data_IF_012736118026
#
_entry.id   IF_012736118026
#
_cell.length_a   1.000
_cell.length_b   1.000
_cell.length_c   1.000
_cell.angle_alpha   90.00
_cell.angle_beta   90.00
_cell.angle_gamma   90.00
#
_symmetry.space_group_name_H-M   'P 1'
#
loop_
_entity.id
_entity.type
_entity.pdbx_description
1 polymer ?
#
# COMPACT_ATOMS: atom_id res chain seq x y z
N UNK A 1 23.95 50.29 -11.29
CA UNK A 1 24.80 49.14 -11.83
C UNK A 1 23.50 48.36 -11.99
N UNK A 2 23.68 47.99 -13.46
CA UNK A 2 22.49 47.08 -14.38
C UNK A 2 23.17 45.54 -13.35
N UNK A 3 22.39 45.03 -13.45
CA UNK A 3 22.57 43.71 -12.76
C UNK A 3 21.95 43.09 -14.87
N UNK A 4 23.17 42.09 -15.44
CA UNK A 4 23.00 41.65 -16.48
C UNK A 4 21.55 40.75 -16.38
N UNK A 5 20.46 40.49 -17.19
CA UNK A 5 19.46 39.84 -17.62
C UNK A 5 19.70 38.32 -17.02
N UNK A 6 21.14 38.13 -17.55
CA UNK A 6 21.37 36.88 -17.28
C UNK A 6 21.54 36.19 -15.83
N UNK A 7 21.75 36.93 -14.95
CA UNK A 7 21.84 36.59 -13.26
C UNK A 7 20.25 36.47 -13.20
N UNK A 8 19.25 37.20 -13.85
CA UNK A 8 18.29 36.84 -13.32
C UNK A 8 17.44 35.78 -13.78
N UNK A 9 17.69 35.28 -15.28
CA UNK A 9 17.49 33.72 -15.92
C UNK A 9 17.83 32.97 -14.97
N UNK A 10 19.36 32.80 -14.63
CA UNK A 10 19.74 32.08 -13.82
C UNK A 10 18.86 31.81 -12.44
N UNK A 11 18.53 33.03 -11.64
CA UNK A 11 17.84 32.85 -10.63
C UNK A 11 16.59 32.21 -10.76
N UNK A 12 15.84 32.35 -11.98
CA UNK A 12 14.51 31.81 -12.41
C UNK A 12 14.46 30.22 -12.49
N UNK A 13 15.73 29.89 -13.21
CA UNK A 13 15.84 28.44 -13.45
C UNK A 13 16.29 27.68 -12.42
N UNK A 14 16.19 28.42 -11.15
CA UNK A 14 17.24 27.81 -9.73
C UNK A 14 16.01 28.05 -8.53
N UNK A 15 14.85 28.54 -9.26
CA UNK A 15 13.50 28.33 -8.56
C UNK A 15 12.54 27.55 -9.12
N UNK A 16 12.67 26.64 -10.34
CA UNK A 16 12.09 25.40 -10.57
C UNK A 16 12.77 24.23 -9.86
N UNK A 17 12.15 24.15 -8.69
CA UNK A 17 12.46 22.81 -7.42
C UNK A 17 12.16 21.74 -8.90
N UNK A 18 12.35 21.00 -8.80
CA UNK A 18 11.95 20.01 -9.86
C UNK A 18 10.81 19.54 -8.81
N UNK A 19 9.71 19.35 -8.60
CA UNK A 19 8.27 18.72 -7.95
C UNK A 19 8.25 17.55 -9.37
N UNK A 20 9.04 16.89 -8.39
CA UNK A 20 8.82 15.08 -8.96
C UNK A 20 6.94 15.37 -9.46
N UNK A 21 6.57 15.19 -10.55
CA UNK A 21 5.24 15.46 -11.03
C UNK A 21 4.61 14.17 -10.45
N UNK A 22 3.55 13.63 -10.19
CA UNK A 22 2.90 12.62 -9.44
C UNK A 22 2.31 11.83 -10.44
N UNK A 23 3.24 10.66 -10.43
CA UNK A 23 2.84 9.79 -12.12
C UNK A 23 2.36 8.40 -11.63
N UNK A 24 1.22 8.31 -13.24
CA UNK A 24 0.36 6.69 -12.93
C UNK A 24 1.58 6.22 -13.99
N UNK A 25 1.98 4.94 -14.04
CA UNK A 25 2.74 4.38 -15.04
C UNK A 25 1.83 3.36 -15.20
N UNK A 26 1.52 2.91 -16.45
CA UNK A 26 0.47 1.53 -16.28
C UNK A 26 1.95 0.32 -17.21
N UNK A 27 1.84 -0.92 -16.63
CA UNK A 27 2.53 -1.75 -17.05
C UNK A 27 1.73 -2.70 -17.83
N UNK A 28 1.81 -3.19 -19.12
CA UNK A 28 0.92 -3.92 -19.87
C UNK A 28 1.81 -5.33 -20.24
N UNK A 29 0.57 -6.62 -20.07
CA UNK A 29 1.39 -7.79 -20.42
C UNK A 29 2.44 -7.75 -21.42
N UNK A 30 2.24 -6.88 -22.62
CA UNK A 30 3.07 -6.93 -23.59
C UNK A 30 4.45 -6.60 -23.46
N UNK A 31 4.87 -5.84 -22.15
CA UNK A 31 5.93 -5.23 -21.67
C UNK A 31 6.10 -3.78 -21.99
N UNK A 32 5.03 -3.18 -22.62
CA UNK A 32 4.87 -1.78 -22.85
C UNK A 32 4.99 -1.14 -22.09
N UNK A 33 4.95 0.22 -21.95
CA UNK A 33 4.82 1.31 -20.22
C UNK A 33 4.41 2.41 -21.08
N UNK A 34 3.32 2.88 -20.23
CA UNK A 34 2.32 3.97 -20.96
C UNK A 34 2.32 4.74 -19.36
N UNK A 35 2.94 5.63 -19.27
CA UNK A 35 2.82 7.17 -18.38
C UNK A 35 2.01 8.35 -18.31
N UNK A 36 1.71 8.40 -17.52
CA UNK A 36 0.42 9.47 -17.31
C UNK A 36 0.52 10.44 -16.30
N UNK A 37 0.66 11.52 -16.17
CA UNK A 37 1.39 12.75 -15.20
C UNK A 37 -0.23 13.60 -15.34
N UNK A 38 -1.09 13.57 -13.78
CA UNK A 38 -2.54 14.44 -13.78
C UNK A 38 -1.63 15.79 -14.13
N UNK A 39 -3.24 16.63 -15.07
CA UNK A 39 -2.73 18.07 -14.87
C UNK A 39 -3.75 18.12 -13.38
N UNK A 40 -3.24 19.18 -12.91
CA UNK A 40 -4.47 19.92 -11.91
C UNK A 40 -5.32 20.49 -11.59
N UNK A 41 -5.73 20.23 -13.27
CA UNK A 41 -7.10 21.10 -13.57
C UNK A 41 -8.15 19.75 -13.28
N UNK A 42 -7.83 18.54 -13.61
CA UNK A 42 -8.62 17.24 -13.78
C UNK A 42 -8.71 16.55 -12.21
N UNK A 43 -8.00 17.01 -11.13
CA UNK A 43 -8.01 16.13 -10.38
C UNK A 43 -8.75 15.94 -9.75
N UNK A 44 -10.03 16.68 -9.01
CA UNK A 44 -11.20 16.63 -8.15
C UNK A 44 -11.89 15.12 -7.92
N UNK A 45 -12.08 14.93 -6.71
CA UNK A 45 -12.35 13.89 -6.42
C UNK A 45 -13.98 13.55 -7.18
N UNK A 46 -14.38 12.73 -7.47
CA UNK A 46 -15.75 12.46 -7.95
C UNK A 46 -16.97 12.87 -6.74
N UNK A 47 -18.01 13.92 -7.29
CA UNK A 47 -18.36 14.24 -6.28
C UNK A 47 -19.91 13.46 -6.02
N UNK A 48 -19.96 13.05 -4.90
CA UNK A 48 -21.10 12.16 -4.55
C UNK A 48 -22.48 13.05 -3.49
N UNK A 49 -22.94 13.01 -4.15
CA UNK A 49 -24.41 13.93 -3.36
C UNK A 49 -24.91 12.65 -2.17
N UNK A 50 -25.34 13.49 -1.11
CA UNK A 50 -25.44 13.03 0.11
C UNK A 50 -26.77 11.64 -0.01
N UNK A 51 -27.48 12.30 -0.79
CA UNK A 51 -28.85 11.15 -0.92
C UNK A 51 -28.34 9.86 -1.60
N UNK A 52 -27.32 10.26 -2.68
CA UNK A 52 -26.73 8.89 -3.68
C UNK A 52 -26.48 8.15 -2.96
N UNK A 53 -25.70 9.20 -2.25
CA UNK A 53 -23.94 7.84 -1.17
C UNK A 53 -25.13 7.42 -0.25
N UNK A 54 -26.02 7.72 0.46
CA UNK A 54 -26.28 7.21 1.67
C UNK A 54 -27.29 5.81 1.10
N UNK A 55 -28.16 5.91 -0.43
CA UNK A 55 -28.72 5.04 -1.13
C UNK A 55 -28.27 4.23 -1.56
N UNK A 56 -26.68 3.84 -2.00
CA UNK A 56 -25.88 3.19 -2.50
C UNK A 56 -25.65 2.29 -1.45
N UNK A 57 -25.01 3.39 0.06
CA UNK A 57 -24.49 2.44 1.24
C UNK A 57 -25.58 1.48 1.63
N UNK A 58 -26.62 1.81 1.67
CA UNK A 58 -28.01 0.56 2.20
C UNK A 58 -27.99 -0.15 1.01
N UNK A 59 -28.15 0.06 -0.45
CA UNK A 59 -28.16 -0.99 -1.20
C UNK A 59 -26.82 -2.31 -1.24
N UNK A 60 -25.89 -1.69 -0.69
CA UNK A 60 -24.31 -2.46 -0.60
C UNK A 60 -24.34 -2.83 0.57
N UNK A 61 -24.55 -2.71 1.38
CA UNK A 61 -25.13 -3.34 3.12
C UNK A 61 -25.83 -4.16 3.30
N UNK A 62 -27.04 -4.26 2.20
CA UNK A 62 -28.01 -5.56 2.46
C UNK A 62 -27.66 -6.85 2.29
N UNK A 63 -26.78 -7.05 1.31
CA UNK A 63 -26.33 -8.63 0.87
C UNK A 63 -24.88 -8.80 1.96
N UNK A 64 -24.46 -7.92 2.93
CA UNK A 64 -23.29 -7.61 3.54
C UNK A 64 -23.70 -9.48 4.95
N UNK A 65 -22.54 -10.80 4.59
CA UNK A 65 -22.91 -11.10 6.10
C UNK A 65 -21.55 -10.15 7.29
N UNK A 66 -22.41 -9.79 7.80
CA UNK A 66 -21.54 -8.70 9.13
C UNK A 66 -20.53 -9.79 10.13
N UNK A 67 -19.28 -9.85 9.95
CA UNK A 67 -18.43 -10.53 10.70
C UNK A 67 -18.62 -10.10 11.99
N UNK A 68 -18.27 -11.07 13.00
CA UNK A 68 -18.27 -10.67 14.13
C UNK A 68 -16.89 -10.15 14.93
N UNK A 69 -15.67 -10.25 14.63
CA UNK A 69 -14.52 -9.77 14.61
C UNK A 69 -14.29 -8.73 13.20
N UNK A 70 -14.69 -7.71 12.88
CA UNK A 70 -14.66 -6.72 11.70
C UNK A 70 -12.87 -6.43 11.51
N UNK A 71 -11.99 -6.11 12.52
CA UNK A 71 -10.91 -6.22 11.94
C UNK A 71 -10.28 -7.19 11.99
N UNK A 72 -9.98 -8.82 12.15
CA UNK A 72 -9.83 -10.03 11.26
C UNK A 72 -10.19 -10.09 10.37
N UNK A 73 -11.39 -9.63 10.47
CA UNK A 73 -12.37 -9.90 8.91
C UNK A 73 -12.00 -9.02 7.43
N UNK A 74 -11.31 -7.71 8.10
CA UNK A 74 -10.51 -6.31 6.98
C UNK A 74 -8.91 -7.26 6.91
N UNK A 75 -8.25 -7.44 7.78
CA UNK A 75 -6.69 -8.17 7.61
C UNK A 75 -7.05 -9.43 6.63
N UNK A 76 -8.12 -10.63 6.37
CA UNK A 76 -8.19 -11.95 5.97
C UNK A 76 -8.50 -11.17 4.60
N UNK A 77 -9.44 -10.15 4.23
CA UNK A 77 -9.73 -9.45 3.18
C UNK A 77 -8.76 -8.91 2.49
N UNK A 78 -7.43 -8.37 3.06
CA UNK A 78 -6.43 -7.63 1.88
C UNK A 78 -5.20 -8.81 2.55
N UNK A 79 -5.04 -10.09 2.68
CA UNK A 79 -4.51 -10.88 3.27
C UNK A 79 -3.38 -10.42 4.18
N UNK A 80 -3.47 -9.63 5.04
CA UNK A 80 -2.13 -8.82 6.39
C UNK A 80 -2.27 -10.24 6.89
N UNK A 81 -1.18 -10.12 7.61
CA UNK A 81 -1.19 -10.95 9.08
C UNK A 81 -1.15 -10.23 10.37
N UNK A 82 -1.30 -10.66 11.08
CA UNK A 82 -1.32 -10.26 12.46
C UNK A 82 -0.25 -9.31 12.77
N UNK A 83 -0.28 -7.95 12.86
CA UNK A 83 0.82 -6.96 13.40
C UNK A 83 1.26 -7.17 14.86
N UNK A 84 2.05 -8.20 15.08
CA UNK A 84 2.79 -8.22 16.71
C UNK A 84 4.21 -8.33 16.43
N UNK A 85 4.84 -8.62 17.64
CA UNK A 85 6.12 -9.05 17.81
C UNK A 85 6.35 -10.43 17.90
N UNK A 86 7.69 -10.84 18.17
CA UNK A 86 7.98 -11.69 18.02
C UNK A 86 8.37 -12.66 19.36
N UNK A 87 7.72 -13.56 19.54
CA UNK A 87 7.52 -14.27 20.93
C UNK A 87 8.12 -15.58 21.40
N UNK A 88 8.76 -15.79 21.85
CA UNK A 88 9.17 -17.15 22.62
C UNK A 88 8.11 -18.05 23.28
N UNK A 89 7.58 -19.22 23.56
CA UNK A 89 7.12 -19.68 24.41
C UNK A 89 7.79 -20.81 24.75
N UNK A 90 7.84 -20.96 25.95
CA UNK A 90 8.43 -21.53 26.88
C UNK A 90 7.37 -23.08 27.24
N UNK A 91 7.44 -23.95 27.01
CA UNK A 91 6.29 -25.23 26.66
C UNK A 91 6.35 -25.84 28.50
N UNK A 92 7.37 -25.60 28.62
CA UNK A 92 8.05 -26.09 30.41
C UNK A 92 7.36 -25.42 31.47
N UNK A 93 7.66 -23.99 31.39
CA UNK A 93 7.12 -23.14 32.32
C UNK A 93 5.87 -22.36 31.72
N UNK A 94 5.08 -22.34 30.65
CA UNK A 94 4.12 -21.88 30.47
C UNK A 94 4.40 -20.23 30.12
N UNK A 95 5.80 -20.00 30.05
CA UNK A 95 6.10 -18.26 30.24
C UNK A 95 5.77 -18.31 28.32
N UNK A 96 5.68 -16.97 27.97
CA UNK A 96 6.18 -16.35 27.12
C UNK A 96 7.17 -15.61 27.50
N UNK A 97 7.95 -14.92 26.20
CA UNK A 97 9.22 -14.23 26.42
C UNK A 97 9.00 -13.51 25.04
N UNK A 98 8.82 -12.21 24.99
CA UNK A 98 9.08 -11.26 23.96
C UNK A 98 10.63 -11.48 23.07
N UNK A 99 10.67 -11.48 21.75
CA UNK A 99 12.24 -11.76 21.20
C UNK A 99 12.78 -10.04 21.10
N UNK A 100 11.76 -9.40 20.71
CA UNK A 100 12.30 -7.53 20.61
C UNK A 100 12.81 -7.34 22.09
N UNK A 101 14.05 -6.59 22.23
CA UNK A 101 13.96 -5.49 23.38
C UNK A 101 13.30 -4.46 23.52
N UNK A 102 13.11 -4.93 24.90
CA UNK A 102 12.18 -3.73 25.62
C UNK A 102 10.39 -4.02 25.31
N UNK A 103 9.93 -5.27 24.74
CA UNK A 103 8.24 -5.53 24.88
C UNK A 103 8.29 -6.34 26.48
N UNK A 104 7.25 -5.44 27.13
CA UNK A 104 6.93 -6.52 28.13
C UNK A 104 5.66 -7.37 27.79
N UNK A 105 5.64 -8.75 28.56
CA UNK A 105 4.61 -9.19 28.33
C UNK A 105 3.55 -8.65 29.65
N UNK A 106 2.17 -8.88 29.10
CA UNK A 106 1.07 -8.25 30.40
C UNK A 106 1.89 -6.68 31.14
N UNK A 107 1.85 -5.68 30.17
CA UNK A 107 1.52 -4.26 30.60
C UNK A 107 -0.04 -4.41 30.78
N UNK A 108 0.16 -4.32 32.43
CA UNK A 108 -1.39 -3.52 32.95
C UNK A 108 -1.32 -2.53 32.11
N UNK A 109 -3.29 -2.07 31.79
CA UNK A 109 -3.41 -1.07 31.20
C UNK A 109 -2.95 0.11 31.80
N UNK A 110 -2.11 1.07 31.25
CA UNK A 110 -1.73 2.17 31.47
C UNK A 110 -2.94 3.52 32.11
N UNK A 111 -3.05 3.63 33.25
CA UNK A 111 -3.52 4.51 33.54
C UNK A 111 -4.72 5.07 32.42
N UNK A 112 -3.84 5.51 31.39
CA UNK A 112 -3.61 6.83 30.10
C UNK A 112 -4.52 5.77 29.57
N UNK A 113 -4.32 4.29 28.92
CA UNK A 113 -4.95 3.45 28.08
C UNK A 113 -6.66 3.49 28.86
N UNK A 114 -6.30 3.15 30.21
CA UNK A 114 -7.55 3.04 30.75
C UNK A 114 -8.49 4.05 30.55
N UNK A 115 -8.04 5.45 30.43
CA UNK A 115 -9.08 6.34 30.83
C UNK A 115 -9.45 6.79 28.65
N UNK A 116 -8.48 6.61 28.09
CA UNK A 116 -9.01 6.36 26.39
C UNK A 116 -9.82 5.63 26.07
N UNK A 117 -9.83 4.29 26.53
CA UNK A 117 -10.92 3.28 26.83
C UNK A 117 -12.33 4.18 27.41
N UNK A 118 -11.93 4.17 28.87
CA UNK A 118 -13.27 5.18 28.71
C UNK A 118 -13.88 6.06 27.96
N UNK A 119 -13.04 6.89 27.88
CA UNK A 119 -13.86 8.33 26.69
C UNK A 119 -14.22 7.66 25.39
N UNK A 120 -13.76 6.88 24.75
CA UNK A 120 -14.13 6.05 23.52
C UNK A 120 -15.37 5.17 24.07
N UNK A 121 -15.88 4.82 25.07
CA UNK A 121 -17.05 3.83 25.27
C UNK A 121 -18.00 4.92 25.37
N UNK A 122 -17.72 6.34 26.03
CA UNK A 122 -18.56 7.58 26.47
C UNK A 122 -18.63 8.70 24.79
N UNK A 123 -17.91 8.22 24.16
CA UNK A 123 -18.33 8.83 22.88
C UNK A 123 -19.13 8.22 22.16
N UNK A 124 -19.55 6.37 22.03
CA UNK A 124 -20.08 5.60 21.65
C UNK A 124 -21.59 5.76 22.17
N UNK A 125 -21.64 6.39 23.33
CA UNK A 125 -22.55 6.49 23.97
C UNK A 125 -23.31 7.76 23.33
N UNK A 126 -22.79 9.22 23.33
CA UNK A 126 -23.11 10.32 23.25
C UNK A 126 -23.52 10.56 21.70
N UNK A 127 -22.94 9.03 20.94
CA UNK A 127 -23.71 9.40 19.87
C UNK A 127 -24.75 8.80 19.23
N UNK A 128 -25.00 8.03 20.25
CA UNK A 128 -26.42 7.25 20.01
C UNK A 128 -26.01 5.82 20.18
N UNK A 129 -25.24 5.35 20.16
CA UNK A 129 -24.21 3.87 20.04
C UNK A 129 -24.51 2.96 21.16
N UNK A 130 -23.74 1.98 21.31
CA UNK A 130 -23.66 0.96 22.87
C UNK A 130 -22.46 0.13 22.79
N UNK A 131 -21.61 0.77 23.82
CA UNK A 131 -20.71 -0.38 24.26
C UNK A 131 -19.44 -0.44 23.01
N UNK A 132 -18.82 -1.27 22.17
CA UNK A 132 -17.37 -1.22 21.93
C UNK A 132 -18.47 -0.90 20.39
N UNK A 133 -19.00 0.46 20.38
CA UNK A 133 -19.51 0.62 18.73
C UNK A 133 -18.55 0.44 17.66
N UNK A 134 -17.40 0.49 17.36
CA UNK A 134 -16.42 0.25 16.43
C UNK A 134 -15.34 -0.95 16.47
N UNK A 135 -15.71 -1.61 17.50
CA UNK A 135 -15.34 -2.83 17.39
C UNK A 135 -13.67 -2.95 17.68
N UNK A 136 -13.36 -2.08 18.77
CA UNK A 136 -12.11 -1.90 18.85
C UNK A 136 -11.56 -2.41 19.52
N UNK A 137 -12.36 -3.02 20.58
CA UNK A 137 -11.89 -4.10 21.79
C UNK A 137 -12.33 -5.32 21.56
N UNK A 138 -12.27 -5.74 20.62
CA UNK A 138 -13.41 -7.27 20.47
C UNK A 138 -11.72 -7.98 20.87
N UNK A 139 -10.86 -7.59 20.55
CA UNK A 139 -9.51 -8.51 20.36
C UNK A 139 -8.91 -7.82 21.91
N UNK A 140 -9.11 -7.33 22.48
CA UNK A 140 -8.49 -6.72 23.74
C UNK A 140 -9.35 -5.92 24.30
N UNK A 141 -9.10 -5.77 26.04
CA UNK A 141 -9.69 -4.92 26.88
C UNK A 141 -9.58 -3.53 26.95
N UNK A 142 -8.55 -3.46 25.88
CA UNK A 142 -8.19 -1.66 25.86
C UNK A 142 -8.34 -1.31 24.37
N UNK A 143 -7.85 0.10 23.89
CA UNK A 143 -7.94 0.74 22.90
C UNK A 143 -6.51 1.18 22.66
N UNK A 144 -5.42 -0.11 21.95
CA UNK A 144 -4.25 0.18 21.34
C UNK A 144 -4.04 -0.35 20.01
N UNK A 145 -2.77 -0.19 19.78
CA UNK A 145 -2.57 -0.44 18.01
C UNK A 145 -3.47 -0.09 17.17
N UNK A 146 -3.70 -0.72 16.22
CA UNK A 146 -4.78 -0.80 15.05
C UNK A 146 -6.23 -0.12 15.60
N UNK A 147 -6.33 -0.26 16.95
CA UNK A 147 -7.88 -0.20 17.17
C UNK A 147 -7.69 2.00 17.54
N UNK A 148 -6.64 2.19 18.06
CA UNK A 148 -6.32 3.47 17.57
C UNK A 148 -6.69 4.26 16.05
N UNK A 149 -5.99 3.90 15.51
CA UNK A 149 -6.05 4.02 14.12
C UNK A 149 -7.64 4.24 13.09
N UNK A 150 -8.44 3.14 13.63
CA UNK A 150 -9.26 2.82 13.31
C UNK A 150 -10.53 3.71 14.18
N UNK A 151 -10.29 4.49 15.56
CA UNK A 151 -10.92 5.52 16.29
C UNK A 151 -10.45 6.93 15.47
N UNK A 152 -9.57 7.26 15.27
CA UNK A 152 -8.80 8.44 14.65
C UNK A 152 -9.41 8.51 13.07
N UNK A 153 -9.49 7.27 12.12
CA UNK A 153 -10.36 7.56 11.05
C UNK A 153 -11.60 7.52 10.97
N UNK A 154 -12.18 7.20 12.08
CA UNK A 154 -13.63 7.41 12.49
C UNK A 154 -14.03 8.82 13.06
N UNK A 155 -13.43 9.24 13.66
CA UNK A 155 -12.91 10.66 14.46
C UNK A 155 -12.66 11.92 13.02
N UNK A 156 -12.18 11.51 12.55
CA UNK A 156 -11.36 12.20 10.82
C UNK A 156 -13.06 12.67 10.32
N UNK A 157 -14.44 12.28 10.53
CA UNK A 157 -15.21 12.84 9.53
C UNK A 157 -16.59 12.41 9.70
N UNK A 158 -16.78 12.97 11.30
CA UNK A 158 -18.35 12.80 11.70
C UNK A 158 -19.31 12.83 10.99
N UNK A 159 -19.76 13.71 9.97
CA UNK A 159 -20.79 13.76 9.28
C UNK A 159 -20.68 12.78 8.19
N UNK A 160 -19.65 12.12 7.75
CA UNK A 160 -19.68 11.19 6.75
C UNK A 160 -20.29 9.38 7.47
N UNK A 161 -19.78 9.57 9.17
CA UNK A 161 -20.14 8.43 10.04
C UNK A 161 -21.72 8.27 10.13
N UNK A 162 -21.96 9.70 10.35
CA UNK A 162 -23.33 9.76 10.69
C UNK A 162 -24.19 9.51 9.29
N UNK A 163 -24.05 9.97 8.15
CA UNK A 163 -24.68 9.22 7.08
C UNK A 163 -24.11 7.75 7.13
N UNK A 164 -23.54 7.26 7.04
CA UNK A 164 -22.86 6.03 6.91
C UNK A 164 -23.79 5.45 7.92
N UNK A 165 -24.40 5.78 9.50
CA UNK A 165 -25.04 5.01 10.37
C UNK A 165 -26.93 5.12 10.32
N UNK A 166 -26.84 6.35 9.32
CA UNK A 166 -28.66 6.60 8.72
C UNK A 166 -28.59 5.40 7.91
N UNK A 167 -27.72 5.80 6.34
CA UNK A 167 -27.93 5.09 5.65
C UNK A 167 -27.77 3.05 5.60
N UNK A 168 -27.79 2.53 6.71
CA UNK A 168 -27.91 1.39 7.82
C UNK A 168 -28.73 1.29 8.66
N UNK A 169 -29.59 2.44 8.81
CA UNK A 169 -30.73 2.39 9.90
C UNK A 169 -31.84 0.87 10.01
N UNK A 170 -31.68 0.55 9.01
CA UNK A 170 -32.84 -0.64 8.74
C UNK A 170 -32.07 -1.84 8.76
N UNK A 171 -31.01 -1.66 9.12
CA UNK A 171 -30.05 -3.23 9.40
C UNK A 171 -30.53 -3.78 11.00
N UNK A 172 -30.39 -4.86 11.02
CA UNK A 172 -29.70 -5.29 12.48
C UNK A 172 -28.92 -4.69 13.40
N UNK A 173 -28.10 -4.64 13.17
CA UNK A 173 -26.96 -4.11 13.66
C UNK A 173 -26.15 -2.99 12.97
N UNK A 174 -26.78 -1.46 12.83
CA UNK A 174 -25.96 -0.50 11.92
C UNK A 174 -24.38 0.00 12.48
N UNK A 175 -23.97 -0.45 13.86
CA UNK A 175 -23.34 0.18 14.25
C UNK A 175 -21.48 -1.13 13.91
N UNK A 176 -22.42 -2.34 13.91
CA UNK A 176 -21.30 -3.41 13.36
C UNK A 176 -21.32 -3.15 11.86
N UNK A 177 -22.45 -2.86 10.91
CA UNK A 177 -21.87 -2.25 9.63
C UNK A 177 -20.46 -1.02 9.64
N UNK A 178 -20.80 -0.31 10.39
CA UNK A 178 -20.15 0.92 9.93
C UNK A 178 -18.79 0.24 10.85
N UNK A 179 -18.55 -0.24 11.89
CA UNK A 179 -17.26 -1.04 12.28
C UNK A 179 -16.44 -1.68 11.14
N UNK A 180 -17.37 -2.42 10.04
CA UNK A 180 -16.93 -3.58 9.20
C UNK A 180 -16.26 -2.70 8.06
N UNK A 181 -17.19 -1.30 7.63
CA UNK A 181 -16.63 -0.71 6.65
C UNK A 181 -15.29 0.20 7.21
N UNK A 182 -15.26 0.64 8.26
CA UNK A 182 -14.50 1.45 8.92
C UNK A 182 -13.16 0.31 8.70
N UNK A 183 -12.62 -0.79 9.53
CA UNK A 183 -11.76 -1.70 9.76
C UNK A 183 -11.26 -1.62 8.24
N UNK A 184 -12.04 -2.27 7.52
CA UNK A 184 -12.01 -2.61 5.85
C UNK A 184 -10.89 -1.47 5.28
N UNK A 185 -11.39 -0.01 5.30
CA UNK A 185 -10.89 1.04 4.94
C UNK A 185 -9.72 1.17 6.10
N UNK A 186 -9.57 1.12 7.45
CA UNK A 186 -8.00 1.47 7.97
C UNK A 186 -7.40 0.24 7.85
N UNK A 187 -8.16 -0.82 7.44
CA UNK A 187 -6.35 -1.83 7.26
C UNK A 187 -6.23 -1.97 5.21
N UNK A 188 -6.80 -1.27 4.51
CA UNK A 188 -6.47 -1.10 3.20
C UNK A 188 -5.37 -0.02 3.30
N UNK A 189 -6.00 1.57 3.82
CA UNK A 189 -4.61 2.19 4.30
C UNK A 189 -3.89 1.94 5.24
N UNK A 190 -3.31 1.16 5.73
CA UNK A 190 -2.12 0.07 6.41
C UNK A 190 -1.69 0.06 5.63
N UNK A 191 -1.64 -1.37 4.47
CA UNK A 191 -1.17 -1.43 3.59
C UNK A 191 0.27 -0.72 2.55
N UNK A 192 -0.64 0.86 2.97
CA UNK A 192 -0.09 1.61 1.72
C UNK A 192 1.26 2.43 2.89
N UNK A 193 1.21 2.10 4.12
CA UNK A 193 2.11 2.61 5.04
C UNK A 193 3.32 1.45 5.25
N UNK A 194 3.35 0.59 4.24
CA UNK A 194 4.69 -0.04 4.27
C UNK A 194 5.51 0.58 3.26
N UNK A 195 7.22 0.65 3.39
CA UNK A 195 8.05 1.23 2.41
C UNK A 195 7.78 0.30 0.66
N UNK A 196 7.67 1.37 -0.01
CA UNK A 196 7.44 0.71 -1.53
C UNK A 196 6.37 -0.42 -1.43
N UNK A 197 4.91 0.23 -1.02
CA UNK A 197 3.84 -1.27 -1.11
C UNK A 197 3.75 -1.58 -2.22
N UNK A 198 3.54 -2.84 -2.39
CA UNK A 198 2.71 -3.67 -3.62
C UNK A 198 1.67 -4.23 -3.07
N UNK A 199 0.50 -4.10 -4.10
CA UNK A 199 -1.09 -4.76 -3.35
C UNK A 199 -1.47 -5.80 -4.96
N UNK A 200 -1.76 -6.61 -4.40
CA UNK A 200 -2.58 -7.85 -5.26
C UNK A 200 -3.52 -7.96 -5.13
N UNK A 201 -4.97 -8.98 -5.90
CA UNK A 201 -6.25 -8.97 -6.00
C UNK A 201 -7.23 -7.93 -5.74
N UNK A 202 -7.96 -8.03 -4.41
CA UNK A 202 -8.59 -7.12 -4.37
C UNK A 202 -8.02 -5.66 -3.91
N UNK A 203 -7.19 -5.53 -3.38
CA UNK A 203 -6.35 -4.37 -2.96
C UNK A 203 -5.92 -3.36 -4.14
N UNK A 204 -5.55 -4.28 -5.42
CA UNK A 204 -5.20 -3.96 -6.59
C UNK A 204 -6.12 -2.94 -7.12
N UNK A 205 -7.28 -3.68 -7.38
CA UNK A 205 -8.36 -3.77 -7.98
C UNK A 205 -9.12 -2.39 -7.22
N UNK A 206 -9.38 -2.04 -5.96
CA UNK A 206 -9.68 -0.92 -4.78
C UNK A 206 -8.67 0.01 -4.95
N UNK A 207 -7.40 -0.30 -5.38
CA UNK A 207 -6.72 0.98 -5.38
C UNK A 207 -6.90 1.73 -6.76
N UNK A 208 -7.00 0.98 -8.29
CA UNK A 208 -7.25 1.93 -9.21
C UNK A 208 -8.76 2.32 -9.64
N UNK A 209 -9.47 1.87 -8.70
CA UNK A 209 -10.69 2.41 -8.30
C UNK A 209 -10.97 3.44 -7.54
N UNK A 210 -10.06 3.73 -6.60
CA UNK A 210 -9.66 4.15 -5.27
C UNK A 210 -9.26 6.10 -6.22
N UNK A 211 -8.26 5.46 -7.31
CA UNK A 211 -7.42 6.37 -8.46
C UNK A 211 -8.43 7.25 -9.50
N UNK A 212 -9.56 6.51 -9.68
CA UNK A 212 -10.74 6.67 -10.40
C UNK A 212 -11.82 7.29 -10.14
N UNK A 213 -11.79 7.44 -8.95
CA UNK A 213 -12.84 7.91 -7.94
C UNK A 213 -11.92 9.45 -7.16
N UNK A 214 -11.08 9.25 -7.25
CA UNK A 214 -10.14 10.32 -6.36
C UNK A 214 -9.41 11.10 -7.16
N UNK A 215 -9.22 10.73 -8.40
CA UNK A 215 -7.48 11.47 -8.65
C UNK A 215 -6.03 10.72 -7.66
N UNK A 216 -5.16 10.72 -8.54
CA UNK A 216 -3.98 10.43 -8.00
C UNK A 216 -3.46 10.82 -7.22
N UNK A 217 -3.73 12.28 -6.87
CA UNK A 217 -3.41 13.73 -5.97
C UNK A 217 -3.55 13.12 -4.60
N UNK A 218 -5.23 13.09 -4.62
CA UNK A 218 -5.88 12.74 -3.69
C UNK A 218 -5.79 11.33 -3.05
N UNK A 219 -5.07 10.86 -4.09
CA UNK A 219 -4.69 9.24 -2.88
C UNK A 219 -3.32 9.09 -2.50
N UNK A 220 -2.75 9.90 -2.81
CA UNK A 220 -1.54 10.14 -2.76
C UNK A 220 -1.42 10.85 -1.26
N UNK A 221 -2.48 12.15 -0.99
CA UNK A 221 -2.73 12.91 -0.11
C UNK A 221 -3.16 11.88 1.26
N UNK A 222 -3.85 11.20 0.79
CA UNK A 222 -4.59 10.21 1.70
C UNK A 222 -3.56 9.05 2.09
N UNK A 223 -3.14 8.83 1.47
CA UNK A 223 -1.76 7.18 1.69
C UNK A 223 -0.81 8.09 2.87
N UNK A 224 -0.21 9.15 2.57
CA UNK A 224 0.75 10.00 3.43
C UNK A 224 0.26 10.83 4.01
N UNK A 225 -1.31 11.14 3.98
CA UNK A 225 -1.77 11.72 5.36
C UNK A 225 -2.13 10.80 6.76
N UNK A 226 -2.44 9.44 5.95
CA UNK A 226 -2.64 8.16 7.09
C UNK A 226 -1.66 7.94 7.53
N UNK A 227 -0.53 7.77 6.94
CA UNK A 227 0.69 7.49 7.58
C UNK A 227 1.07 8.45 8.71
N UNK A 228 1.12 9.46 8.60
CA UNK A 228 0.97 10.57 9.36
C UNK A 228 0.17 10.80 10.46
N UNK A 229 -0.94 10.34 10.51
CA UNK A 229 -2.04 9.95 11.42
C UNK A 229 -1.67 8.80 12.51
N UNK A 230 -1.03 7.89 11.42
CA UNK A 230 -0.85 6.66 12.65
C UNK A 230 0.36 6.54 13.65
N UNK A 231 1.18 7.43 13.10
CA UNK A 231 2.74 8.44 13.60
C UNK A 231 1.95 9.24 14.77
N UNK A 232 0.95 9.99 14.71
CA UNK A 232 0.53 11.07 15.48
C UNK A 232 -0.24 10.13 16.44
N UNK A 233 -1.12 9.24 16.11
CA UNK A 233 -1.82 8.48 17.08
C UNK A 233 -1.09 7.36 17.95
N UNK A 234 -0.66 6.89 17.54
CA UNK A 234 0.93 5.77 18.64
C UNK A 234 1.41 7.15 19.68
N UNK A 235 1.32 8.41 19.41
CA UNK A 235 2.31 9.51 20.45
C UNK A 235 1.02 9.74 20.97
N UNK A 236 -0.36 9.91 21.19
CA UNK A 236 -1.39 10.30 21.62
C UNK A 236 -1.66 9.84 22.79
N UNK A 237 -1.64 10.25 24.04
CA UNK A 237 -1.90 9.97 25.38
C UNK A 237 -3.36 10.39 25.61
N UNK A 238 -4.42 11.34 25.16
CA UNK A 238 -5.64 11.30 25.33
C UNK A 238 -6.11 11.04 23.87
N UNK A 239 -7.90 11.03 24.15
CA UNK A 239 -8.88 10.82 22.90
C UNK A 239 -9.13 12.05 22.62
N UNK A 240 -8.96 13.81 23.66
CA UNK A 240 -8.95 14.67 22.65
C UNK A 240 -7.58 15.23 21.47
N UNK A 241 -6.62 14.58 22.51
CA UNK A 241 -5.30 14.40 21.17
C UNK A 241 -5.73 13.75 19.98
N UNK A 242 -6.37 12.27 20.55
CA UNK A 242 -6.76 11.07 19.07
C UNK A 242 -7.66 11.59 18.32
N UNK A 243 -8.27 12.80 18.86
CA UNK A 243 -9.71 13.31 17.89
C UNK A 243 -9.30 14.42 17.20
N UNK A 244 -8.28 15.13 17.59
CA UNK A 244 -7.69 16.35 16.92
C UNK A 244 -6.68 15.59 15.88
N UNK A 245 -6.07 13.83 15.92
CA UNK A 245 -5.78 13.67 14.68
C UNK A 245 -6.41 13.41 14.08
N UNK A 246 -7.61 12.44 13.97
CA UNK A 246 -8.55 12.64 13.33
C UNK A 246 -8.93 13.58 12.52
N UNK A 247 -9.33 14.78 13.07
CA UNK A 247 -9.70 16.18 12.67
C UNK A 247 -9.02 16.26 11.58
N UNK A 248 -7.70 16.55 11.88
CA UNK A 248 -6.71 17.00 11.17
C UNK A 248 -6.87 16.00 9.31
N UNK A 249 -6.72 14.68 9.74
CA UNK A 249 -7.04 13.60 8.85
C UNK A 249 -7.82 13.67 7.39
N UNK A 250 -9.10 14.39 8.52
CA UNK A 250 -10.46 14.83 7.89
C UNK A 250 -10.30 16.19 6.90
N UNK A 251 -9.54 16.71 7.08
CA UNK A 251 -9.51 17.45 6.29
C UNK A 251 -8.03 17.76 5.08
N UNK A 252 -7.79 16.30 5.33
CA UNK A 252 -6.36 16.00 4.19
C UNK A 252 -7.93 15.63 3.29
N UNK A 253 -8.75 14.70 3.79
CA UNK A 253 -9.41 13.38 2.75
C UNK A 253 -10.66 14.32 2.45
N UNK A 254 -11.23 15.38 3.05
CA UNK A 254 -12.27 16.27 2.38
C UNK A 254 -13.69 15.15 2.25
N UNK A 255 -14.78 15.52 2.25
CA UNK A 255 -16.19 15.47 2.07
C UNK A 255 -16.08 14.18 1.33
N UNK A 256 -16.13 14.72 -0.21
CA UNK A 256 -16.34 13.49 -1.59
C UNK A 256 -15.26 12.83 -1.06
N UNK A 257 -14.02 12.42 -0.91
CA UNK A 257 -13.35 11.55 -0.39
C UNK A 257 -13.58 10.38 -0.16
N UNK A 258 -13.80 11.35 1.46
CA UNK A 258 -14.16 10.26 2.33
C UNK A 258 -15.52 9.52 2.62
N UNK A 259 -16.90 9.83 1.21
CA UNK A 259 -18.22 9.62 0.78
C UNK A 259 -17.23 8.58 0.08
N UNK A 260 -16.87 8.78 -1.29
CA UNK A 260 -16.38 7.66 -2.07
C UNK A 260 -15.62 6.63 -1.68
N UNK A 261 -14.59 7.13 -0.44
CA UNK A 261 -13.35 5.42 0.50
C UNK A 261 -14.65 4.93 0.92
N UNK A 262 -15.78 6.02 1.81
CA UNK A 262 -16.01 5.04 2.83
C UNK A 262 -17.41 3.97 2.01
N UNK A 263 -17.60 4.18 0.56
CA UNK A 263 -18.60 3.66 0.01
C UNK A 263 -17.56 2.19 -0.69
N UNK A 264 -16.56 2.80 -1.37
CA UNK A 264 -15.79 1.23 -1.58
C UNK A 264 -15.33 0.64 -0.81
N UNK A 265 -15.27 1.06 0.49
CA UNK A 265 -14.50 -0.44 1.56
C UNK A 265 -15.48 -0.76 2.03
N UNK A 266 -17.06 -0.52 1.92
CA UNK A 266 -18.19 -1.39 1.82
C UNK A 266 -18.48 -1.87 1.24
N UNK A 267 -18.26 -1.80 -0.34
CA UNK A 267 -18.16 -2.36 -1.21
C UNK A 267 -17.12 -3.70 -1.35
N UNK A 268 -16.52 -3.81 -0.54
CA UNK A 268 -15.25 -4.37 -0.60
C UNK A 268 -15.56 -5.41 0.37
N UNK A 269 -16.52 -5.16 1.26
CA UNK A 269 -16.82 -5.91 2.71
C UNK A 269 -17.10 -7.55 1.71
N UNK A 270 -16.44 -8.99 2.33
CA UNK A 270 -17.07 -9.73 1.50
C UNK A 270 -17.09 -9.86 0.20
N UNK A 271 -16.38 -9.67 -0.72
CA UNK A 271 -16.13 -9.29 -1.95
C UNK A 271 -14.58 -9.50 -2.17
N UNK A 272 -14.65 -10.62 -3.58
CA UNK A 272 -13.50 -10.89 -4.13
C UNK A 272 -13.20 -9.45 -5.23
N UNK A 273 -11.82 -9.88 -5.96
CA UNK A 273 -11.45 -8.48 -6.90
C UNK A 273 -12.66 -8.60 -7.79
N UNK A 274 -13.05 -9.64 -7.91
CA UNK A 274 -13.67 -10.05 -9.33
C UNK A 274 -15.55 -9.82 -8.63
N UNK A 275 -15.67 -9.60 -7.89
CA UNK A 275 -16.98 -9.52 -7.06
C UNK A 275 -17.01 -8.17 -6.87
N UNK A 276 -16.03 -7.29 -6.39
CA UNK A 276 -15.84 -5.96 -6.14
C UNK A 276 -15.38 -5.16 -7.73
N UNK A 277 -15.16 -5.48 -8.77
CA UNK A 277 -15.01 -4.82 -9.68
C UNK A 277 -16.57 -4.93 -10.37
N UNK A 278 -17.22 -6.20 -10.71
CA UNK A 278 -18.52 -5.90 -11.02
C UNK A 278 -19.73 -5.21 -10.77
N UNK A 279 -19.10 -4.67 -9.45
CA UNK A 279 -20.28 -3.51 -8.39
C UNK A 279 -19.80 -1.89 -9.38
N UNK A 280 -18.25 -1.89 -9.54
CA UNK A 280 -17.87 -0.48 -9.89
C UNK A 280 -18.58 0.20 -10.98
N UNK A 281 -19.27 0.00 -12.17
CA UNK A 281 -20.14 0.61 -12.93
C UNK A 281 -21.27 0.97 -12.19
N UNK A 282 -21.89 0.38 -11.35
CA UNK A 282 -23.36 0.58 -10.98
C UNK A 282 -23.14 1.51 -9.50
N UNK A 283 -21.67 1.69 -8.88
CA UNK A 283 -21.64 2.86 -8.05
C UNK A 283 -22.09 4.04 -8.63
N UNK A 284 -22.86 4.81 -7.82
CA UNK A 284 -22.87 6.55 -8.08
C UNK A 284 -21.61 7.06 -8.88
N UNK A 285 -21.65 7.93 -9.71
CA UNK A 285 -20.38 8.86 -10.46
C UNK A 285 -19.36 8.22 -11.29
N UNK A 286 -19.89 6.17 -11.05
CA UNK A 286 -19.06 5.73 -12.15
C UNK A 286 -18.50 6.41 -13.25
N UNK A 287 -19.88 6.99 -14.16
CA UNK A 287 -19.73 7.49 -15.40
C UNK A 287 -18.04 8.75 -15.16
N UNK A 288 -18.30 9.44 -14.32
CA UNK A 288 -17.20 10.43 -14.05
C UNK A 288 -15.80 10.02 -13.84
N UNK A 289 -16.28 8.89 -12.76
CA UNK A 289 -14.60 8.14 -12.66
C UNK A 289 -14.14 7.25 -13.59
N UNK A 290 -14.91 6.65 -14.67
CA UNK A 290 -14.63 6.33 -15.92
C UNK A 290 -13.72 7.12 -16.55
N UNK A 291 -14.54 8.48 -16.70
CA UNK A 291 -13.69 9.60 -17.44
C UNK A 291 -12.67 9.77 -17.09
N UNK A 292 -12.28 10.46 -15.72
CA UNK A 292 -11.25 10.59 -15.22
C UNK A 292 -10.01 9.24 -14.92
N UNK A 293 -10.06 7.76 -14.78
CA UNK A 293 -9.39 7.00 -15.17
C UNK A 293 -8.69 6.67 -16.44
N UNK A 294 -9.65 6.55 -17.42
CA UNK A 294 -9.17 6.83 -18.99
C UNK A 294 -8.20 7.76 -18.98
N UNK A 295 -8.10 9.08 -18.33
CA UNK A 295 -7.58 10.06 -19.18
C UNK A 295 -6.64 10.58 -18.12
N UNK A 296 -6.47 10.40 -16.40
CA UNK A 296 -5.28 10.09 -15.72
C UNK A 296 -4.67 9.16 -15.29
N UNK A 297 -5.24 8.22 -15.86
CA UNK A 297 -4.81 6.62 -15.27
C UNK A 297 -4.33 5.61 -16.72
N UNK A 298 -5.39 6.30 -17.67
CA UNK A 298 -5.25 5.29 -18.80
C UNK A 298 -5.88 3.90 -18.86
N UNK A 299 -6.54 3.73 -17.49
CA UNK A 299 -7.53 2.77 -17.73
C UNK A 299 -8.81 2.64 -17.85
N UNK A 300 -9.38 1.80 -18.59
CA UNK A 300 -10.97 1.66 -18.66
C UNK A 300 -11.41 0.93 -17.19
N UNK A 301 -12.48 1.34 -16.83
CA UNK A 301 -13.29 1.35 -15.59
C UNK A 301 -13.85 0.16 -15.47
N UNK A 302 -14.74 -0.28 -16.62
CA UNK A 302 -15.23 -1.81 -16.46
C UNK A 302 -14.38 -2.87 -16.83
N UNK A 303 -13.21 -2.34 -17.22
CA UNK A 303 -11.90 -3.67 -17.10
C UNK A 303 -11.29 -3.67 -15.74
N UNK A 304 -11.70 -3.19 -14.66
CA UNK A 304 -10.20 -2.80 -13.35
C UNK A 304 -10.43 -3.92 -13.11
N UNK A 305 -10.94 -4.72 -13.09
CA UNK A 305 -10.80 -6.26 -12.97
C UNK A 305 -9.50 -6.91 -13.00
N UNK A 306 -9.05 -6.41 -14.42
CA UNK A 306 -7.66 -6.48 -14.82
C UNK A 306 -6.28 -5.98 -14.92
N UNK A 307 -6.31 -5.27 -13.46
CA UNK A 307 -5.40 -4.60 -12.94
C UNK A 307 -4.90 -5.54 -11.84
N UNK A 308 -3.69 -5.92 -12.06
CA UNK A 308 -3.12 -7.06 -11.51
C UNK A 308 -2.44 -7.16 -10.44
N UNK A 309 -1.73 -5.81 -10.17
CA UNK A 309 -1.24 -5.58 -9.13
C UNK A 309 -1.02 -3.89 -9.21
N UNK A 310 -0.68 -3.12 -8.00
CA UNK A 310 -0.35 -1.70 -8.24
C UNK A 310 0.78 -1.78 -6.87
N UNK A 311 1.80 -0.84 -7.62
CA UNK A 311 3.06 -0.80 -6.89
C UNK A 311 2.92 0.37 -6.57
N UNK A 312 3.57 1.34 -5.82
CA UNK A 312 4.10 2.42 -5.54
C UNK A 312 5.64 2.76 -4.94
N UNK A 313 6.39 3.35 -6.06
CA UNK A 313 7.63 3.89 -5.75
C UNK A 313 7.74 5.68 -5.79
N UNK A 314 8.60 5.80 -4.89
CA UNK A 314 8.50 7.25 -4.68
C UNK A 314 6.96 8.14 -4.88
N UNK A 315 6.90 9.09 -6.30
CA UNK A 315 5.48 10.06 -5.96
C UNK A 315 4.72 9.24 -7.44
N UNK A 316 4.97 7.68 -7.12
CA UNK A 316 4.79 7.11 -8.83
C UNK A 316 3.80 5.86 -8.68
N UNK A 317 2.98 5.85 -8.83
CA UNK A 317 2.07 4.93 -8.66
C UNK A 317 1.81 3.85 -10.02
N UNK A 318 2.29 2.83 -10.02
CA UNK A 318 2.81 1.83 -11.10
C UNK A 318 1.42 0.80 -11.50
N UNK A 319 0.81 0.77 -12.28
CA UNK A 319 -0.37 -0.35 -12.49
C UNK A 319 0.05 -1.59 -13.63
N UNK A 320 -0.13 -2.49 -12.61
CA UNK A 320 0.08 -3.89 -13.84
C UNK A 320 -1.06 -4.34 -14.64
N UNK A 321 -1.26 -3.98 -15.91
CA UNK A 321 -2.97 -4.24 -16.44
C UNK A 321 -2.54 -5.51 -17.59
N UNK A 322 -3.86 -5.80 -17.72
CA UNK A 322 -4.00 -6.66 -19.16
C UNK A 322 -4.33 -5.48 -20.03
N UNK A 323 -3.93 -5.84 -21.50
CA UNK A 323 -3.84 -5.30 -22.87
C UNK A 323 -5.54 -4.55 -23.11
N UNK A 324 -6.05 -5.17 -22.57
CA UNK A 324 -7.86 -4.92 -22.72
C UNK A 324 -8.21 -3.76 -21.86
N UNK A 325 -7.66 -3.76 -20.94
CA UNK A 325 -7.94 -3.02 -19.29
C UNK A 325 -7.33 -1.51 -19.53
N UNK A 326 -6.45 -1.05 -20.62
CA UNK A 326 -5.66 -0.05 -21.30
C UNK A 326 -6.52 1.11 -22.15
N UNK A 327 -7.01 2.36 -21.70
CA UNK A 327 -7.86 2.95 -22.57
C UNK A 327 -7.74 2.94 -23.99
N UNK A 328 -8.71 3.34 -25.11
CA UNK A 328 -8.15 4.05 -26.48
C UNK A 328 -6.96 5.55 -26.60
N UNK A 329 -7.21 6.18 -25.50
CA UNK A 329 -6.78 7.12 -25.36
C UNK A 329 -5.46 6.56 -24.94
N UNK A 330 -5.02 6.06 -24.06
CA UNK A 330 -3.91 5.47 -23.45
C UNK A 330 -3.07 4.83 -25.35
N UNK A 331 -3.65 4.47 -25.78
CA UNK A 331 -3.51 3.46 -26.81
C UNK A 331 -2.68 4.19 -27.79
N UNK A 332 -3.60 5.26 -28.01
CA UNK A 332 -3.61 6.75 -29.11
C UNK A 332 -1.93 7.60 -28.29
N UNK A 333 -1.60 7.23 -27.06
CA UNK A 333 -0.59 7.81 -26.71
C UNK A 333 0.93 6.88 -26.77
N UNK A 334 0.43 5.43 -26.53
CA UNK A 334 1.25 4.70 -27.23
C UNK A 334 2.11 5.25 -28.89
N UNK A 335 1.51 5.95 -29.12
CA UNK A 335 2.03 6.47 -30.68
C UNK A 335 3.04 7.93 -30.52
N UNK A 336 2.46 8.49 -29.61
CA UNK A 336 3.09 9.58 -29.42
C UNK A 336 4.70 8.87 -28.43
N UNK A 337 5.42 8.15 -28.87
CA UNK A 337 6.97 8.20 -28.14
C UNK A 337 7.28 9.33 -27.34
N UNK A 338 6.78 9.42 -26.19
CA UNK A 338 8.05 10.27 -25.19
C UNK A 338 8.95 9.45 -25.49
N UNK A 339 10.08 10.12 -25.76
CA UNK A 339 11.48 9.40 -25.84
C UNK A 339 11.38 8.84 -24.68
N UNK A 340 12.16 7.22 -24.36
CA UNK A 340 12.44 6.75 -23.46
C UNK A 340 13.02 7.48 -21.98
N UNK A 341 12.28 7.96 -20.80
CA UNK A 341 12.66 8.39 -19.67
C UNK A 341 12.52 7.32 -19.18
N UNK A 342 13.46 6.23 -19.52
CA UNK A 342 14.22 5.24 -18.78
C UNK A 342 15.48 4.11 -19.48
N UNK A 343 16.00 5.38 -19.36
CA UNK A 343 17.51 4.90 -20.16
C UNK A 343 18.07 3.56 -18.73
N UNK A 344 17.37 3.59 -17.76
CA UNK A 344 18.29 3.02 -16.89
C UNK A 344 17.81 1.56 -15.93
N UNK A 345 16.55 0.95 -16.34
CA UNK A 345 16.35 -0.52 -16.10
C UNK A 345 15.29 -0.55 -14.81
N UNK A 346 14.76 -2.23 -14.83
CA UNK A 346 13.80 -1.98 -13.36
C UNK A 346 14.51 -2.82 -12.73
N UNK A 347 14.47 -2.59 -11.28
CA UNK A 347 15.08 -2.91 -10.18
C UNK A 347 14.60 -4.72 -10.10
N UNK A 348 15.94 -5.33 -9.55
CA UNK A 348 16.41 -7.00 -10.70
C UNK A 348 17.29 -7.27 -8.78
N UNK A 349 16.65 -8.09 -8.38
CA UNK A 349 17.37 -8.70 -7.23
C UNK A 349 18.47 -9.93 -7.46
N UNK A 350 19.43 -9.50 -7.51
CA UNK A 350 20.71 -10.20 -7.41
C UNK A 350 20.65 -11.28 -6.66
N UNK A 351 20.17 -11.45 -5.98
CA UNK A 351 19.56 -12.97 -4.95
C UNK A 351 18.64 -13.01 -4.65
N UNK A 352 17.71 -14.09 -5.54
CA UNK A 352 15.83 -13.98 -5.40
C UNK A 352 15.49 -13.78 -3.86
N UNK A 353 14.43 -12.85 -3.91
CA UNK A 353 13.52 -12.49 -2.95
C UNK A 353 12.33 -13.49 -3.10
N UNK A 354 11.90 -14.22 -4.07
CA UNK A 354 10.95 -14.79 -4.57
C UNK A 354 10.78 -16.18 -4.68
N UNK A 355 11.80 -16.89 -4.42
CA UNK A 355 11.76 -18.50 -4.95
C UNK A 355 11.82 -19.60 -3.73
N UNK A 356 11.47 -19.56 -2.44
CA UNK A 356 11.21 -19.84 -0.93
C UNK A 356 10.80 -21.52 -1.31
N UNK A 357 9.36 -21.56 -2.53
CA UNK A 357 8.78 -22.98 -2.40
C UNK A 357 8.99 -23.69 -3.72
N UNK A 358 9.45 -23.62 -4.68
CA UNK A 358 9.96 -23.05 -6.30
C UNK A 358 10.56 -25.04 -6.27
N UNK A 359 9.82 -25.38 -6.95
CA UNK A 359 10.62 -27.42 -7.15
C UNK A 359 10.57 -27.56 -8.52
N UNK A 360 10.45 -26.44 -9.33
CA UNK A 360 10.94 -26.63 -10.55
C UNK A 360 12.07 -25.35 -11.18
N UNK A 361 13.52 -25.88 -11.75
CA UNK A 361 14.78 -25.10 -12.31
C UNK A 361 15.33 -25.33 -10.97
N UNK A 362 15.36 -26.10 -10.21
CA UNK A 362 16.37 -26.75 -8.97
C UNK A 362 16.16 -25.91 -7.83
N UNK A 363 15.16 -24.86 -7.99
CA UNK A 363 15.14 -24.51 -6.26
C UNK A 363 14.47 -25.30 -5.26
N UNK A 364 14.14 -24.48 -3.95
CA UNK A 364 13.95 -23.23 -4.08
C UNK A 364 15.72 -22.94 -3.42
N UNK A 365 15.85 -21.47 -4.01
CA UNK A 365 17.09 -20.84 -4.32
C UNK A 365 17.63 -19.59 -3.07
N UNK A 366 16.25 -19.04 -2.40
CA UNK A 366 15.98 -18.50 -1.60
C UNK A 366 16.16 -18.55 -0.39
N UNK A 367 16.26 -20.09 0.13
CA UNK A 367 16.63 -20.35 1.56
C UNK A 367 17.96 -20.29 1.30
N UNK A 368 18.76 -20.87 0.35
CA UNK A 368 20.26 -20.95 0.39
C UNK A 368 20.57 -19.41 0.19
N UNK A 369 20.23 -18.03 -0.56
CA UNK A 369 20.53 -17.09 -0.34
C UNK A 369 20.41 -16.53 1.02
N UNK A 370 19.38 -16.69 1.88
CA UNK A 370 18.93 -16.20 3.00
C UNK A 370 20.18 -16.99 4.38
N UNK A 371 20.83 -17.92 3.94
CA UNK A 371 21.92 -18.34 4.66
C UNK A 371 23.13 -17.61 4.36
N UNK A 372 23.29 -16.82 3.39
CA UNK A 372 24.22 -16.53 3.06
C UNK A 372 24.55 -14.63 4.20
N UNK A 373 22.78 -14.06 3.25
CA UNK A 373 22.70 -13.19 4.31
C UNK A 373 22.55 -12.71 5.83
N UNK A 374 22.32 -14.31 6.35
CA UNK A 374 22.22 -13.82 7.47
C UNK A 374 23.41 -14.17 7.94
N UNK A 375 24.31 -14.66 7.84
CA UNK A 375 25.74 -14.47 8.39
C UNK A 375 26.11 -13.33 8.14
N UNK A 376 25.22 -12.20 7.03
CA UNK A 376 26.55 -10.49 7.04
C UNK A 376 25.21 -10.09 8.16
N UNK A 377 24.18 -10.64 9.07
CA UNK A 377 22.96 -9.82 9.28
C UNK A 377 22.62 -9.21 8.11
N UNK A 378 22.03 -9.49 7.04
CA UNK A 378 21.95 -8.64 5.91
C UNK A 378 20.29 -9.21 5.57
N UNK A 379 19.72 -8.52 4.56
CA UNK A 379 18.16 -8.69 4.69
C UNK A 379 18.46 -8.63 3.15
N UNK A 380 17.38 -10.18 2.33
CA UNK A 380 17.62 -10.10 0.51
C UNK A 380 17.13 -8.93 0.20
N UNK A 381 16.20 -8.05 0.81
CA UNK A 381 15.88 -6.81 0.45
C UNK A 381 16.78 -5.67 0.57
N UNK A 382 18.20 -6.06 1.31
CA UNK A 382 18.84 -4.63 1.29
C UNK A 382 19.18 -3.99 0.37
N UNK A 383 19.48 -2.97 0.16
CA UNK A 383 19.51 -1.98 -1.10
C UNK A 383 20.69 -2.90 -1.48
N UNK A 384 21.49 -3.32 -1.45
CA UNK A 384 22.82 -3.70 -2.08
C UNK A 384 22.36 -5.03 -2.70
N UNK A 385 21.72 -5.95 -2.78
CA UNK A 385 21.24 -6.73 -3.29
C UNK A 385 20.42 -6.21 -4.40
N UNK A 386 19.84 -4.97 -4.72
CA UNK A 386 19.22 -4.37 -5.70
C UNK A 386 19.99 -3.72 -7.14
N UNK A 387 20.15 -4.45 -7.87
CA UNK A 387 20.37 -3.73 -9.29
C UNK A 387 19.62 -3.33 -10.63
N UNK A 388 19.54 -2.43 -11.05
CA UNK A 388 18.91 -1.45 -12.38
C UNK A 388 18.94 -2.15 -13.23
N UNK A 389 18.33 -3.10 -14.23
CA UNK A 389 18.51 -4.12 -15.48
C UNK A 389 17.68 -3.67 -16.53
N UNK A 390 18.07 -2.53 -17.19
CA UNK A 390 17.01 -1.89 -18.79
C UNK A 390 17.07 -3.40 -19.69
N UNK A 391 15.75 -4.00 -20.08
CA UNK A 391 14.87 -5.44 -20.50
C UNK A 391 15.07 -6.59 -19.75
N UNK A 392 15.27 -6.47 -18.29
CA UNK A 392 15.09 -7.68 -17.44
C UNK A 392 13.75 -8.26 -17.64
N UNK A 393 13.98 -9.64 -17.73
CA UNK A 393 12.89 -10.80 -18.45
C UNK A 393 13.86 -12.17 -17.11
N UNK A 394 12.89 -12.15 -15.85
CA UNK A 394 12.34 -13.24 -15.38
C UNK A 394 11.25 -14.40 -15.79
N UNK A 395 11.46 -15.77 -15.45
CA UNK A 395 12.24 -16.13 -14.31
C UNK A 395 13.79 -16.62 -14.65
N UNK A 396 14.89 -16.70 -14.26
CA UNK A 396 15.95 -16.93 -14.69
C UNK A 396 16.15 -18.02 -14.65
N UNK A 397 17.23 -18.60 -15.28
CA UNK A 397 18.04 -20.09 -15.43
C UNK A 397 18.73 -20.41 -13.75
N UNK A 398 18.64 -21.77 -14.06
CA UNK A 398 19.74 -22.22 -12.72
C UNK A 398 20.84 -21.77 -12.96
N UNK A 399 21.60 -21.42 -14.02
CA UNK A 399 23.10 -21.34 -13.77
C UNK A 399 23.18 -19.67 -13.59
N UNK A 400 22.05 -19.06 -13.74
CA UNK A 400 22.52 -17.62 -12.98
C UNK A 400 22.30 -17.84 -11.91
N UNK A 401 21.44 -18.81 -10.72
CA UNK A 401 21.43 -18.73 -9.79
C UNK A 401 22.82 -19.37 -9.03
N UNK A 402 22.77 -20.21 -9.47
CA UNK A 402 24.29 -20.93 -8.91
C UNK A 402 25.49 -20.35 -9.22
N UNK A 403 25.33 -19.19 -10.25
CA UNK A 403 26.63 -18.31 -10.17
C UNK A 403 26.04 -16.80 -9.09
N UNK A 404 25.73 -16.76 -9.01
CA UNK A 404 25.20 -15.84 -7.91
C UNK A 404 25.60 -16.68 -6.55
N UNK A 405 24.83 -17.71 -6.10
CA UNK A 405 25.21 -18.25 -4.74
C UNK A 405 26.70 -18.81 -4.53
N UNK A 406 27.66 -18.88 -5.39
CA UNK A 406 28.93 -19.46 -5.62
C UNK A 406 30.13 -18.28 -5.63
N UNK A 407 29.18 -17.42 -5.71
CA UNK A 407 30.20 -16.07 -5.75
C UNK A 407 29.67 -15.27 -4.39
N UNK A 408 28.57 -15.01 -3.74
CA UNK A 408 28.39 -14.21 -2.39
C UNK A 408 29.01 -15.40 -1.67
N UNK A 409 28.95 -16.77 -1.54
CA UNK A 409 29.61 -17.78 -0.39
C UNK A 409 31.01 -17.41 -0.58
N UNK A 410 31.55 -17.42 -1.82
CA UNK A 410 33.04 -17.41 -2.14
C UNK A 410 33.56 -15.90 -1.47
N UNK A 411 32.74 -14.82 -1.63
CA UNK A 411 33.54 -13.66 -0.78
C UNK A 411 33.08 -13.21 0.63
N UNK A 412 32.37 -14.40 0.98
CA UNK A 412 32.01 -14.17 2.48
C UNK A 412 32.81 -15.56 3.52
N UNK A 413 33.87 -16.79 2.54
CA UNK A 413 34.53 -17.59 3.01
C UNK A 413 35.89 -16.74 4.11
N UNK A 414 35.96 -16.89 4.94
CA UNK A 414 36.81 -16.43 6.43
C UNK A 414 36.81 -14.86 6.65
N UNK A 415 35.61 -14.33 6.26
CA UNK A 415 35.35 -13.03 6.93
C UNK A 415 35.62 -12.47 8.34
N UNK A 416 35.24 -13.87 9.21
CA UNK A 416 35.44 -13.78 10.76
C UNK A 416 34.19 -13.44 11.14
N UNK A 417 34.28 -11.84 11.43
CA UNK A 417 32.73 -11.41 12.37
C UNK A 417 31.91 -10.71 10.97
N UNK A 418 30.69 -11.01 12.04
CA UNK A 418 29.09 -10.87 11.04
C UNK A 418 29.73 -9.22 10.40
N UNK A 419 30.47 -7.78 11.32
CA UNK A 419 31.02 -6.54 10.45
C UNK A 419 31.63 -6.89 8.99
N UNK A 420 32.63 -7.24 9.33
CA UNK A 420 33.41 -7.79 7.97
C UNK A 420 32.99 -9.08 7.09
N UNK A 421 31.92 -9.50 7.61
CA UNK A 421 30.99 -9.99 6.34
C UNK A 421 30.05 -9.21 5.82
N UNK A 422 29.76 -8.99 6.35
CA UNK A 422 28.64 -8.11 5.94
C UNK A 422 29.59 -6.44 4.31
N UNK A 423 30.53 -6.10 5.08
CA UNK A 423 31.45 -5.57 4.04
C UNK A 423 32.13 -5.93 2.99
N UNK A 424 32.31 -7.48 3.23
CA UNK A 424 32.53 -8.46 1.98
C UNK A 424 31.08 -8.48 1.08
N UNK A 425 30.54 -8.94 1.78
CA UNK A 425 29.00 -9.29 0.88
C UNK A 425 28.66 -7.82 0.08
N UNK A 426 28.65 -6.82 0.32
CA UNK A 426 28.17 -5.81 0.29
C UNK A 426 29.02 -5.26 -0.99
N UNK A 427 30.35 -5.59 -0.49
CA UNK A 427 31.06 -5.12 -1.44
C UNK A 427 31.29 -6.63 -2.45
N UNK A 428 31.18 -7.20 -2.83
CA UNK A 428 30.47 -8.33 -3.82
C UNK A 428 29.31 -8.08 -4.66
N UNK A 429 28.48 -7.83 -4.11
CA UNK A 429 26.96 -7.41 -4.81
C UNK A 429 26.95 -6.23 -5.72
N UNK A 430 27.94 -5.27 -5.18
CA UNK A 430 28.45 -4.04 -6.11
C UNK A 430 29.00 -4.37 -7.10
N UNK A 431 29.85 -5.61 -7.54
CA UNK A 431 30.62 -6.32 -8.09
C UNK A 431 29.63 -7.01 -9.55
N UNK A 432 28.49 -7.59 -8.79
CA UNK A 432 27.72 -8.29 -9.07
C UNK A 432 26.69 -7.53 -9.84
N UNK A 433 26.15 -6.36 -9.25
CA UNK A 433 25.21 -5.12 -10.04
C UNK A 433 26.19 -4.39 -11.30
N UNK A 434 27.46 -4.22 -11.06
CA UNK A 434 28.16 -4.34 -12.12
C UNK A 434 28.10 -4.84 -13.03
N UNK A 435 28.08 -5.75 -13.09
CA UNK A 435 28.18 -7.04 -14.16
C UNK A 435 26.56 -7.50 -14.86
N UNK A 436 25.94 -7.40 -13.94
CA UNK A 436 24.18 -7.81 -14.38
C UNK A 436 23.43 -6.60 -14.85
N UNK A 437 24.00 -5.34 -14.74
CA UNK A 437 23.78 -3.98 -15.07
C UNK A 437 24.26 -3.43 -16.55
N UNK A 438 25.60 -4.01 -16.79
CA UNK A 438 26.04 -3.67 -17.90
C UNK A 438 25.71 -4.72 -18.93
N UNK A 439 25.15 -4.20 -19.93
CA UNK A 439 25.27 -5.07 -21.30
C UNK A 439 26.22 -5.70 -21.73
N UNK A 440 26.14 -6.53 -22.51
CA UNK A 440 27.04 -7.65 -22.80
C UNK A 440 27.91 -8.47 -22.22
N UNK A 441 27.65 -8.21 -20.57
CA UNK A 441 28.23 -9.31 -20.15
C UNK A 441 27.19 -10.92 -20.10
N UNK A 442 27.80 -11.53 -19.60
CA UNK A 442 27.48 -13.05 -19.55
C UNK A 442 26.56 -13.08 -18.47
N UNK A 443 26.15 -12.41 -17.66
CA UNK A 443 25.73 -11.54 -16.00
C UNK A 443 24.10 -11.25 -16.97
N UNK A 444 24.57 -10.29 -17.50
CA UNK A 444 23.05 -9.36 -18.25
C UNK A 444 22.17 -10.35 -19.42
N UNK A 445 23.33 -10.68 -20.21
CA UNK A 445 22.37 -11.63 -21.37
C UNK A 445 21.70 -13.19 -20.10
N UNK A 446 22.30 -13.70 -19.38
CA UNK A 446 21.10 -14.10 -18.40
C UNK A 446 19.65 -13.54 -18.03
N UNK A 447 19.95 -12.73 -17.41
CA UNK A 447 18.98 -11.85 -16.95
C UNK A 447 18.02 -11.29 -18.10
N UNK A 448 18.36 -10.73 -18.86
CA UNK A 448 17.94 -10.45 -20.13
C UNK A 448 17.06 -11.34 -21.29
N UNK A 449 17.80 -12.44 -21.32
CA UNK A 449 17.43 -13.79 -22.23
C UNK A 449 17.79 -12.70 -23.49
N UNK A 450 19.19 -12.98 -24.17
CA UNK A 450 19.88 -12.15 -25.02
C UNK A 450 20.85 -13.32 -25.83
N UNK A 451 20.67 -14.77 -25.47
CA UNK A 451 21.30 -15.67 -25.84
C UNK A 451 20.18 -16.90 -25.73
#
# INVERSE_FOLDING_TARGET
MRLPCAVVLLLVSLLTGCAATRGVRLETGSGEVIAFTPRAADSAPVALDEDEFMLAMGLEGRGVRLPVKAQEAARRLFEMGARGGEYRFDARTRHVTPLESGAHLEVEATETERAMTRAYLEWCERTGRRGDCLQVLVDGVRLEGDGRYALAMALAHGAVLEEMLEAFQDMADPSAMVAAAMWTGTMYLILWTVPEPVSKGLAAVMTATLIAYLGVDTFWSLTTGFARLMEEADRARTFDELRVVGERYGKVMGRNAARAFALLATVAIGNTAAGFAGKVPMLPGSAQASVQAASQAGVVLSAVVEVRAVAVVGEVVTLAVAADAVSATAQGLGGAAVGPVDAKGHDHHIATDKWWEATYNDGPWSPKFQEVFDQAGMSLNDPANIVRVAGHKGPHPEEYHQRILDRLQGAMRGCGTMLRCRDALTEELKRLALQIGTPGTRLNALVTRRE
#
